data_IF_742140324870
#
_entry.id   IF_742140324870
#
_cell.length_a   1.000
_cell.length_b   1.000
_cell.length_c   1.000
_cell.angle_alpha   90.00
_cell.angle_beta   90.00
_cell.angle_gamma   90.00
#
_symmetry.space_group_name_H-M   'P 1'
#
loop_
_entity.id
_entity.type
_entity.pdbx_description
1 polymer ?
#
# COMPACT_ATOMS: atom_id res chain seq x y z
N UNK A 1 -10.64 13.18 8.79
CA UNK A 1 -11.68 12.72 8.51
C UNK A 1 -10.73 11.00 8.78
N UNK A 2 -11.59 9.64 9.51
CA UNK A 2 -11.19 8.71 10.22
C UNK A 2 -11.09 7.93 8.99
N UNK A 3 -10.37 7.08 8.65
CA UNK A 3 -10.49 5.81 7.72
C UNK A 3 -10.30 5.20 8.48
N UNK A 4 -11.19 3.87 7.63
CA UNK A 4 -10.49 2.43 7.96
C UNK A 4 -11.07 1.53 7.27
N UNK A 5 -9.87 0.35 6.76
CA UNK A 5 -10.12 -0.20 6.13
C UNK A 5 -9.30 -1.78 6.65
N UNK A 6 -10.73 -3.02 6.07
CA UNK A 6 -10.00 -4.24 6.28
C UNK A 6 -9.42 -5.15 5.19
N UNK A 7 -8.92 -6.18 5.58
CA UNK A 7 -8.85 -7.38 4.29
C UNK A 7 -7.87 -8.37 5.13
N UNK A 8 -7.55 -8.95 3.74
CA UNK A 8 -6.71 -10.13 4.14
C UNK A 8 -5.86 -10.63 3.04
N UNK A 9 -4.42 -11.35 3.22
CA UNK A 9 -3.72 -11.73 2.23
C UNK A 9 -3.09 -12.79 2.84
N UNK A 10 -2.72 -13.68 1.99
CA UNK A 10 -1.83 -15.04 1.69
C UNK A 10 -0.72 -14.63 1.63
N UNK A 11 0.33 -15.01 2.33
CA UNK A 11 1.82 -14.55 2.07
C UNK A 11 2.26 -15.71 1.53
N UNK A 12 3.68 -14.74 0.66
CA UNK A 12 4.41 -15.73 0.03
C UNK A 12 6.29 -15.78 -0.03
N UNK A 13 6.40 -15.76 1.27
CA UNK A 13 7.57 -15.07 1.71
C UNK A 13 8.41 -13.83 1.38
N UNK A 14 7.21 -13.42 1.18
CA UNK A 14 7.56 -11.91 0.06
C UNK A 14 7.59 -10.47 1.15
N UNK A 15 8.33 -9.76 1.00
CA UNK A 15 7.74 -8.01 1.20
C UNK A 15 7.04 -8.28 0.61
N UNK A 16 5.72 -7.81 1.88
CA UNK A 16 3.84 -7.72 1.43
C UNK A 16 4.06 -5.68 1.03
N UNK A 17 3.25 -5.24 -0.25
CA UNK A 17 2.71 -4.00 -0.07
C UNK A 17 1.33 -3.91 0.45
N UNK A 18 0.67 -3.21 0.76
CA UNK A 18 -0.84 -3.00 1.15
C UNK A 18 -1.15 -1.65 0.98
N UNK A 19 -1.67 -1.58 -0.31
CA UNK A 19 -2.28 -0.33 -0.91
C UNK A 19 -3.68 0.11 0.02
N UNK A 20 -3.76 0.77 1.01
CA UNK A 20 -4.82 1.43 1.52
C UNK A 20 -5.50 2.30 1.62
N UNK A 21 -4.82 3.07 0.70
CA UNK A 21 -5.32 4.66 0.29
C UNK A 21 -4.96 5.80 0.77
N UNK A 22 -4.45 5.72 1.74
CA UNK A 22 -3.79 6.14 3.22
C UNK A 22 -2.92 5.93 3.81
N UNK A 23 -1.81 6.55 4.52
CA UNK A 23 -1.15 6.07 5.40
C UNK A 23 -2.04 5.97 6.81
N UNK A 24 -2.16 4.81 7.07
CA UNK A 24 -2.24 4.60 8.70
C UNK A 24 -1.78 5.00 9.59
N UNK A 25 -2.41 5.52 11.02
CA UNK A 25 -1.89 5.59 12.15
C UNK A 25 -1.64 4.35 12.80
N UNK A 26 -2.56 3.16 12.87
CA UNK A 26 -2.48 2.20 13.39
C UNK A 26 -2.69 0.73 12.38
N UNK A 27 -2.32 -0.29 12.46
CA UNK A 27 -2.43 -1.46 11.97
C UNK A 27 -2.29 -2.42 12.76
N UNK A 28 -3.47 -3.38 12.87
CA UNK A 28 -3.56 -4.77 13.51
C UNK A 28 -3.82 -5.53 12.76
N UNK A 29 -2.62 -6.86 12.59
CA UNK A 29 -3.04 -7.85 12.19
C UNK A 29 -2.71 -9.48 12.87
N UNK A 30 -3.41 -10.09 12.43
CA UNK A 30 -3.58 -11.01 12.50
C UNK A 30 -3.45 -12.29 11.84
N UNK A 31 -2.50 -13.38 12.40
CA UNK A 31 -2.51 -14.48 11.56
C UNK A 31 -3.81 -15.46 11.74
N UNK A 32 -4.00 -16.18 10.81
CA UNK A 32 -5.04 -17.22 11.09
C UNK A 32 -4.93 -18.37 10.27
N UNK A 33 -5.42 -19.95 10.98
CA UNK A 33 -5.14 -21.17 10.22
C UNK A 33 -4.00 -21.91 11.08
N UNK A 34 -3.34 -21.07 11.66
CA UNK A 34 -2.55 -21.72 13.07
C UNK A 34 -3.36 -22.17 14.25
N UNK A 35 -1.95 -23.33 15.10
CA UNK A 35 -2.67 -23.49 16.45
C UNK A 35 -2.33 -22.18 17.45
N UNK A 36 -1.08 -21.53 17.00
CA UNK A 36 -0.74 -20.50 17.77
C UNK A 36 -0.54 -19.29 17.13
N UNK A 37 -1.59 -18.21 16.99
CA UNK A 37 -1.56 -17.00 15.98
C UNK A 37 -0.89 -16.31 16.59
N UNK A 38 0.11 -15.79 15.65
CA UNK A 38 1.03 -14.48 15.90
C UNK A 38 -0.25 -13.28 15.52
N UNK A 39 0.28 -12.01 16.71
CA UNK A 39 -0.57 -10.93 16.58
C UNK A 39 0.39 -9.73 16.30
N UNK A 40 0.57 -9.07 14.93
CA UNK A 40 1.25 -7.69 14.76
C UNK A 40 0.48 -6.36 15.08
N UNK A 41 1.19 -5.71 16.13
CA UNK A 41 0.76 -4.35 16.20
C UNK A 41 1.85 -3.34 15.67
N UNK A 42 1.76 -2.45 14.89
CA UNK A 42 2.24 -1.00 14.42
C UNK A 42 1.68 0.15 14.92
N UNK A 43 2.48 1.11 14.94
CA UNK A 43 1.60 2.13 15.42
C UNK A 43 2.78 3.91 14.27
N UNK A 44 2.37 4.39 13.51
CA UNK A 44 3.17 4.96 12.49
C UNK A 44 4.14 6.33 13.44
N UNK A 45 3.11 6.45 14.68
CA UNK A 45 4.36 7.48 15.75
C UNK A 45 5.37 6.74 16.30
N UNK A 46 5.68 5.03 16.36
CA UNK A 46 6.64 4.45 17.06
C UNK A 46 7.77 4.95 16.30
N UNK A 47 7.50 5.20 14.36
CA UNK A 47 8.65 5.74 13.67
C UNK A 47 9.28 7.10 13.90
N UNK A 48 9.06 7.96 14.49
CA UNK A 48 9.10 9.15 15.07
C UNK A 48 9.35 9.15 16.72
N UNK A 49 8.72 8.49 17.44
CA UNK A 49 8.94 9.14 19.12
C UNK A 49 9.98 8.02 19.26
N UNK A 50 11.19 7.82 18.73
CA UNK A 50 12.70 6.93 19.46
C UNK A 50 12.03 5.98 19.97
N UNK A 51 11.67 5.01 19.58
CA UNK A 51 10.93 3.82 20.47
C UNK A 51 12.06 2.95 20.12
N UNK A 52 12.98 2.80 20.56
CA UNK A 52 14.94 2.16 19.83
C UNK A 52 14.26 0.74 19.74
N UNK A 53 13.99 0.06 18.58
CA UNK A 53 13.85 -1.30 18.35
C UNK A 53 12.92 -1.79 18.64
N UNK A 54 11.92 -1.13 18.76
CA UNK A 54 10.23 -1.09 17.84
C UNK A 54 9.56 -0.17 17.05
N UNK A 55 10.30 0.62 16.64
CA UNK A 55 9.88 1.56 15.31
C UNK A 55 9.53 0.73 14.29
N UNK A 56 8.93 -0.59 14.18
CA UNK A 56 8.69 -0.91 13.03
C UNK A 56 7.23 -1.80 13.65
N UNK A 57 7.14 -1.71 14.85
CA UNK A 57 5.98 -2.46 14.96
C UNK A 57 6.27 -3.31 16.42
N UNK A 58 5.39 -4.19 17.21
CA UNK A 58 5.54 -5.45 17.90
C UNK A 58 4.75 -6.61 17.66
N UNK A 59 5.55 -7.57 17.71
CA UNK A 59 4.62 -9.17 17.53
C UNK A 59 4.28 -9.08 18.76
N UNK A 60 3.07 -10.27 18.58
CA UNK A 60 3.32 -11.20 19.81
C UNK A 60 3.36 -12.71 19.31
N UNK A 61 3.94 -13.90 19.41
CA UNK A 61 4.16 -14.35 19.52
C UNK A 61 2.96 -15.62 19.80
N UNK A 62 2.06 -16.64 18.41
CA UNK A 62 1.07 -16.89 19.67
C UNK A 62 1.09 -18.18 19.84
N UNK A 63 2.86 -18.85 20.31
CA UNK A 63 2.95 -19.93 20.71
C UNK A 63 3.28 -19.67 22.39
N UNK A 64 3.54 -18.43 22.78
CA UNK A 64 3.89 -18.45 24.07
C UNK A 64 3.75 -17.17 24.48
N UNK A 65 2.97 -16.29 23.99
CA UNK A 65 2.67 -14.92 24.33
C UNK A 65 3.98 -13.30 24.41
N UNK A 66 4.86 -13.95 24.11
CA UNK A 66 6.23 -12.98 23.94
C UNK A 66 6.03 -12.20 23.48
N UNK A 67 6.08 -10.69 23.82
CA UNK A 67 5.82 -9.70 22.67
C UNK A 67 7.35 -9.21 22.46
N UNK A 68 8.16 -9.20 20.93
CA UNK A 68 8.99 -9.19 20.44
C UNK A 68 8.41 -7.85 20.02
N UNK A 69 9.90 -6.46 19.99
CA UNK A 69 9.94 -5.40 19.40
C UNK A 69 10.53 -6.14 17.49
N UNK A 70 9.42 -4.90 16.41
CA UNK A 70 10.28 -4.95 15.36
C UNK A 70 11.21 -3.34 14.99
N UNK A 71 12.49 -4.28 15.16
CA UNK A 71 13.60 -3.17 14.67
C UNK A 71 13.65 -2.90 13.38
N UNK A 72 14.66 -1.93 12.83
CA UNK A 72 14.95 -1.59 11.03
C UNK A 72 14.76 -2.80 10.49
N UNK A 73 13.74 -2.77 9.34
CA UNK A 73 13.86 -3.48 8.15
C UNK A 73 12.96 -5.25 8.51
N UNK A 74 12.47 -4.94 9.97
CA UNK A 74 12.21 -6.50 10.38
C UNK A 74 10.55 -6.45 10.54
N UNK A 75 10.23 -5.22 10.24
CA UNK A 75 8.64 -4.97 10.64
C UNK A 75 7.77 -4.10 9.76
N UNK A 76 6.81 -3.17 10.17
CA UNK A 76 5.88 -2.60 9.40
C UNK A 76 6.56 -1.24 8.88
N UNK A 77 6.63 -0.55 8.17
CA UNK A 77 7.09 1.02 7.59
C UNK A 77 6.02 1.34 6.16
N UNK A 78 5.83 2.78 6.79
CA UNK A 78 4.74 4.00 5.72
C UNK A 78 5.44 4.01 4.72
N UNK A 79 4.44 3.74 3.57
CA UNK A 79 4.68 4.20 2.17
C UNK A 79 3.64 5.53 1.87
N UNK A 80 4.36 6.36 1.35
CA UNK A 80 3.26 7.46 0.87
C UNK A 80 4.37 7.96 -0.56
N UNK A 81 3.66 7.85 -1.74
CA UNK A 81 3.82 8.56 -2.91
C UNK A 81 2.85 9.71 -2.68
N UNK A 82 2.62 10.11 -1.93
CA UNK A 82 1.49 10.84 -1.91
C UNK A 82 1.17 12.44 -2.86
N UNK A 83 2.14 12.26 -3.77
CA UNK A 83 2.22 13.34 -4.72
C UNK A 83 2.01 12.74 -6.21
N UNK A 84 1.91 11.67 -6.25
CA UNK A 84 1.63 10.83 -7.73
C UNK A 84 0.27 10.37 -7.95
N UNK A 85 -0.40 11.05 -7.78
CA UNK A 85 -1.79 10.85 -8.86
C UNK A 85 -1.24 10.67 -10.17
N UNK A 86 -1.30 9.48 -11.26
CA UNK A 86 -0.99 9.13 -11.77
C UNK A 86 -1.30 10.36 -12.96
N UNK A 87 -0.16 11.07 -13.99
CA UNK A 87 -0.86 11.29 -15.03
C UNK A 87 -1.10 10.37 -16.07
N UNK A 88 -2.30 10.68 -16.10
CA UNK A 88 -3.15 10.20 -17.12
C UNK A 88 -3.02 10.47 -18.36
N UNK A 89 -1.94 10.28 -19.00
CA UNK A 89 -1.77 10.53 -20.69
C UNK A 89 -2.53 10.28 -21.47
N UNK A 90 -3.11 10.87 -22.91
CA UNK A 90 -3.31 10.21 -24.12
C UNK A 90 -2.55 9.19 -24.53
N UNK A 91 -2.91 7.96 -25.00
CA UNK A 91 -2.08 7.36 -25.93
C UNK A 91 -1.65 8.57 -27.14
N UNK A 92 -0.61 8.77 -27.47
CA UNK A 92 0.14 9.13 -28.91
C UNK A 92 0.86 8.03 -29.42
N UNK A 93 0.92 8.40 -30.80
CA UNK A 93 1.55 7.94 -31.69
C UNK A 93 3.21 8.25 -31.66
N UNK A 94 3.94 7.21 -31.05
CA UNK A 94 5.13 7.00 -30.38
C UNK A 94 5.35 7.62 -29.41
N UNK A 95 4.77 5.94 -28.01
CA UNK A 95 5.49 6.60 -27.60
C UNK A 95 7.25 6.28 -27.10
N UNK A 96 7.64 7.23 -27.82
CA UNK A 96 9.73 7.24 -28.00
C UNK A 96 10.16 7.15 -26.63
N UNK A 97 9.87 7.52 -25.46
CA UNK A 97 9.86 6.97 -24.33
C UNK A 97 9.54 5.65 -23.60
N UNK A 98 10.08 5.26 -22.88
CA UNK A 98 9.51 3.64 -22.42
C UNK A 98 8.80 4.04 -21.26
N UNK A 99 7.53 3.57 -21.18
CA UNK A 99 6.36 3.04 -20.46
C UNK A 99 7.25 2.44 -19.45
N UNK A 100 6.82 3.24 -17.59
CA UNK A 100 7.58 2.55 -16.52
C UNK A 100 6.61 1.31 -16.15
N UNK A 101 6.61 0.41 -16.26
CA UNK A 101 5.51 -0.76 -15.17
C UNK A 101 5.63 -0.71 -13.89
N UNK A 102 4.20 -0.48 -13.48
CA UNK A 102 3.85 -0.53 -12.42
C UNK A 102 4.43 -1.15 -10.76
N UNK A 103 5.24 -0.96 -9.50
CA UNK A 103 6.10 -1.37 -8.83
C UNK A 103 4.65 -1.61 -7.44
N UNK A 104 5.39 -2.46 -6.65
CA UNK A 104 4.66 -2.54 -5.45
C UNK A 104 4.61 -1.24 -4.77
N UNK A 105 5.39 -0.02 -5.04
CA UNK A 105 5.47 1.29 -4.16
C UNK A 105 5.08 2.41 -5.24
N UNK A 106 4.97 1.97 -6.36
CA UNK A 106 5.01 3.02 -7.11
C UNK A 106 3.63 2.73 -8.27
N UNK A 107 2.75 3.75 -8.57
CA UNK A 107 1.88 3.24 -9.98
C UNK A 107 2.99 3.62 -11.30
N UNK A 108 2.11 2.59 -12.36
CA UNK A 108 3.20 2.79 -13.68
C UNK A 108 2.53 3.84 -14.14
N UNK A 109 3.29 3.78 -16.00
CA UNK A 109 2.59 4.81 -16.77
C UNK A 109 0.70 4.56 -16.51
N UNK A 110 0.52 5.43 -16.56
CA UNK A 110 -0.94 5.41 -17.31
C UNK A 110 -1.40 6.19 -18.40
N UNK A 111 -2.44 5.57 -19.14
CA UNK A 111 -2.91 6.28 -20.57
C UNK A 111 -4.34 5.65 -20.79
N UNK A 112 -5.14 6.64 -21.71
CA UNK A 112 -6.31 6.57 -22.09
C UNK A 112 -6.04 6.43 -23.62
N UNK A 113 -7.41 5.50 -24.23
CA UNK A 113 -7.19 5.56 -25.27
C UNK A 113 -7.39 7.11 -26.47
N UNK A 114 -7.38 7.10 -27.03
CA UNK A 114 -7.66 8.24 -28.56
C UNK A 114 -8.84 8.70 -28.22
N UNK A 115 -8.99 9.66 -28.52
CA UNK A 115 -10.13 10.57 -28.64
C UNK A 115 -11.27 9.65 -30.00
N UNK A 116 -10.58 8.85 -30.85
CA UNK A 116 -10.81 8.50 -32.02
C UNK A 116 -11.25 6.88 -32.01
N UNK A 117 -10.54 6.27 -30.56
CA UNK A 117 -10.74 5.08 -30.08
C UNK A 117 -12.40 4.60 -30.26
N UNK A 118 -12.85 3.79 -30.10
CA UNK A 118 -13.85 3.07 -30.22
C UNK A 118 -14.05 2.61 -28.89
N UNK A 119 -13.32 2.47 -28.09
CA UNK A 119 -13.33 2.44 -26.44
C UNK A 119 -13.87 3.58 -25.54
N UNK A 120 -14.28 3.18 -24.81
CA UNK A 120 -14.82 4.11 -23.44
C UNK A 120 -13.66 5.34 -23.15
N UNK A 121 -14.12 6.47 -23.66
CA UNK A 121 -13.06 7.62 -23.23
C UNK A 121 -13.04 7.66 -21.68
N UNK A 122 -13.96 7.07 -21.22
CA UNK A 122 -13.98 6.46 -19.62
C UNK A 122 -12.46 5.61 -19.12
N UNK A 123 -11.95 4.61 -19.98
CA UNK A 123 -11.14 4.01 -20.14
C UNK A 123 -9.79 4.42 -19.32
N UNK A 124 -9.28 3.88 -18.51
CA UNK A 124 -8.06 4.01 -18.10
C UNK A 124 -7.19 2.60 -18.15
N UNK A 125 -5.58 2.52 -18.56
CA UNK A 125 -5.06 1.78 -18.87
C UNK A 125 -3.12 1.68 -18.14
N UNK A 126 -3.00 0.85 -17.40
CA UNK A 126 -1.91 0.90 -16.49
C UNK A 126 -0.88 0.02 -16.94
N UNK A 127 0.70 0.89 -17.25
CA UNK A 127 1.36 -0.21 -17.97
C UNK A 127 2.04 -1.23 -16.95
N UNK A 128 1.89 -2.60 -17.06
CA UNK A 128 2.52 -3.23 -15.72
C UNK A 128 3.84 -4.22 -16.64
N UNK A 129 4.34 -4.16 -17.63
CA UNK A 129 5.43 -4.39 -18.29
C UNK A 129 5.78 -3.55 -19.16
N UNK A 130 7.04 -2.98 -18.96
CA UNK A 130 7.75 -1.82 -18.91
C UNK A 130 8.21 -2.30 -20.85
N UNK A 131 8.49 -0.82 -21.70
CA UNK A 131 8.79 -0.96 -23.04
C UNK A 131 8.54 0.09 -24.15
N UNK A 132 8.21 0.26 -24.85
CA UNK A 132 8.03 0.86 -26.08
C UNK A 132 7.26 0.79 -26.84
N UNK A 133 5.41 1.32 -26.64
CA UNK A 133 4.94 1.23 -27.33
C UNK A 133 4.72 0.99 -28.94
N UNK A 134 3.87 0.69 -29.64
CA UNK A 134 3.84 0.77 -31.08
C UNK A 134 3.88 1.99 -31.90
N UNK A 135 2.92 1.80 -33.04
CA UNK A 135 3.27 3.07 -34.26
C UNK A 135 1.77 3.31 -34.67
N UNK A 136 0.80 2.51 -33.42
CA UNK A 136 -0.58 2.38 -34.18
C UNK A 136 -1.12 2.07 -33.01
N UNK A 137 -2.31 2.49 -31.97
CA UNK A 137 -2.97 2.51 -31.16
C UNK A 137 -3.29 0.36 -30.86
N UNK A 138 -3.23 0.08 -30.04
CA UNK A 138 -3.77 -1.39 -29.69
C UNK A 138 -5.17 -1.25 -29.39
N UNK A 139 -6.11 -2.63 -29.86
CA UNK A 139 -7.48 -2.46 -29.86
C UNK A 139 -7.59 -2.51 -28.10
N UNK A 140 -7.99 -1.74 -27.39
CA UNK A 140 -7.87 -1.82 -26.35
C UNK A 140 -9.30 -3.33 -25.83
N UNK A 141 -8.90 -3.64 -24.12
CA UNK A 141 -10.13 -4.15 -23.83
C UNK A 141 -11.22 -3.76 -23.00
N UNK A 142 -12.74 -4.49 -23.19
CA UNK A 142 -13.29 -3.80 -22.44
C UNK A 142 -13.56 -4.00 -21.12
N UNK A 143 -13.27 -5.64 -20.11
CA UNK A 143 -12.83 -5.70 -19.23
C UNK A 143 -11.67 -5.22 -18.22
N UNK A 144 -12.50 -4.67 -16.92
CA UNK A 144 -11.11 -4.12 -16.15
C UNK A 144 -10.43 -5.93 -15.59
N UNK A 145 -8.75 -5.43 -15.36
CA UNK A 145 -8.31 -6.42 -15.27
C UNK A 145 -7.42 -7.45 -16.42
N UNK A 146 -8.48 -6.67 -17.52
CA UNK A 146 -7.70 -7.14 -18.60
C UNK A 146 -6.12 -6.63 -19.31
N UNK A 147 -5.15 -7.53 -20.52
CA UNK A 147 -4.50 -7.38 -20.48
C UNK A 147 -4.47 -6.98 -22.13
N UNK A 148 -3.46 -6.34 -22.60
CA UNK A 148 -3.45 -5.61 -23.45
C UNK A 148 -1.64 -5.73 -24.24
N UNK A 149 -1.14 -6.27 -25.23
CA UNK A 149 0.31 -5.99 -25.79
C UNK A 149 0.34 -4.78 -26.87
N UNK A 150 1.38 -4.10 -26.41
CA UNK A 150 1.18 -3.49 -27.18
C UNK A 150 3.09 -3.15 -27.58
N UNK A 151 2.92 -3.84 -28.92
CA UNK A 151 4.24 -4.22 -29.16
C UNK A 151 5.40 -4.85 -27.81
N UNK A 152 6.34 -3.92 -27.53
CA UNK A 152 6.87 -4.23 -26.11
C UNK A 152 6.46 -4.18 -24.42
N UNK A 153 5.23 -3.36 -24.83
CA UNK A 153 4.67 -2.73 -23.40
C UNK A 153 3.21 -3.80 -23.20
N UNK A 154 2.78 -3.89 -22.16
CA UNK A 154 1.73 -4.68 -21.41
C UNK A 154 0.72 -4.12 -20.81
N UNK A 155 -0.38 -3.07 -21.24
CA UNK A 155 -1.26 -2.69 -20.71
C UNK A 155 -2.15 -3.13 -19.97
N UNK A 156 -2.75 -2.85 -18.83
CA UNK A 156 -3.84 -3.34 -17.91
C UNK A 156 -5.04 -2.22 -17.91
N UNK A 157 -6.07 -2.87 -18.45
CA UNK A 157 -7.31 -2.10 -17.92
C UNK A 157 -7.58 -1.72 -16.67
N UNK A 158 -7.60 -0.75 -15.84
CA UNK A 158 -7.78 -0.15 -14.37
C UNK A 158 -9.21 0.29 -14.41
N UNK A 159 -9.45 0.26 -13.29
CA UNK A 159 -11.08 0.95 -12.47
C UNK A 159 -10.86 2.37 -11.86
N UNK A 160 -11.02 3.52 -12.55
CA UNK A 160 -11.08 4.51 -12.36
C UNK A 160 -10.70 4.84 -10.85
N UNK A 161 -11.78 4.46 -9.88
CA UNK A 161 -12.06 4.50 -8.70
C UNK A 161 -10.67 4.03 -7.60
N UNK A 162 -10.10 3.23 -8.42
CA UNK A 162 -8.80 2.94 -7.38
C UNK A 162 -7.56 3.75 -7.75
N UNK A 163 -7.92 4.05 -8.84
CA UNK A 163 -6.74 5.12 -9.29
C UNK A 163 -6.55 6.76 -8.46
N UNK A 164 -7.38 7.20 -7.56
CA UNK A 164 -7.59 8.41 -7.31
C UNK A 164 -6.98 8.61 -5.52
N UNK A 165 -6.66 7.87 -5.47
CA UNK A 165 -6.20 7.65 -3.70
C UNK A 165 -4.68 7.61 -3.57
N UNK A 166 -3.68 7.58 -4.30
CA UNK A 166 -2.09 7.83 -4.49
C UNK A 166 -1.81 6.09 -3.71
N UNK A 167 -0.88 6.18 -4.24
CA UNK A 167 0.23 4.78 -3.08
C UNK A 167 0.27 5.15 -2.11
N UNK A 168 -0.97 5.21 -1.35
CA UNK A 168 -0.59 5.61 0.14
C UNK A 168 -1.01 3.62 0.43
N UNK A 169 -0.29 3.62 2.25
CA UNK A 169 -0.17 2.09 2.61
C UNK A 169 0.96 2.03 3.83
N UNK A 170 1.08 0.54 3.97
CA UNK A 170 2.30 0.24 4.61
C UNK A 170 2.77 -0.90 3.74
N UNK A 171 4.92 -1.08 3.89
CA UNK A 171 5.12 -2.38 3.25
C UNK A 171 5.40 -3.12 4.54
N UNK A 172 4.94 -4.82 4.64
CA UNK A 172 5.05 -5.91 5.63
C UNK A 172 6.57 -6.45 5.41
N UNK A 173 7.76 -6.32 6.33
CA UNK A 173 8.66 -7.07 6.17
C UNK A 173 8.67 -8.66 5.76
N UNK A 174 9.20 -9.02 4.92
CA UNK A 174 9.62 -10.21 4.40
C UNK A 174 9.42 -11.41 5.70
N UNK A 175 10.20 -10.68 6.55
CA UNK A 175 10.39 -11.74 8.19
C UNK A 175 9.69 -12.12 8.74
N UNK A 176 7.92 -11.10 8.75
CA UNK A 176 6.54 -11.76 8.80
C UNK A 176 5.82 -12.25 8.08
N UNK A 177 6.27 -13.21 7.12
CA UNK A 177 5.87 -13.44 6.18
C UNK A 177 6.43 -14.87 5.92
N UNK A 178 5.46 -15.77 5.87
CA UNK A 178 5.65 -17.41 5.56
C UNK A 178 4.96 -17.57 4.58
N UNK A 179 5.19 -18.37 3.38
CA UNK A 179 4.66 -18.83 2.53
C UNK A 179 3.05 -19.58 2.73
N UNK A 180 1.91 -19.63 2.42
CA UNK A 180 0.54 -20.41 2.93
C UNK A 180 0.14 -19.66 4.63
N UNK A 181 0.85 -18.29 4.85
CA UNK A 181 0.19 -18.04 6.15
C UNK A 181 -1.06 -17.04 5.51
N UNK A 182 -1.56 -17.53 6.13
CA UNK A 182 -3.23 -15.98 6.30
C UNK A 182 -2.81 -14.96 7.32
N UNK A 183 -3.02 -14.18 6.52
CA UNK A 183 -2.88 -12.37 7.40
C UNK A 183 -4.10 -12.16 7.33
N UNK A 184 -5.46 -11.82 8.43
CA UNK A 184 -6.13 -10.52 8.35
C UNK A 184 -5.50 -9.09 8.95
N UNK A 185 -5.96 -7.77 8.37
CA UNK A 185 -5.81 -6.58 8.92
C UNK A 185 -6.76 -5.72 9.10
N UNK A 186 -6.56 -4.91 10.04
CA UNK A 186 -7.37 -4.00 9.89
C UNK A 186 -6.45 -2.84 10.06
N UNK A 187 -6.27 -1.64 8.96
CA UNK A 187 -5.97 -0.52 8.71
C UNK A 187 -6.38 0.53 9.57
N UNK A 188 -5.91 1.87 10.62
CA UNK A 188 -6.98 2.98 10.97
C UNK A 188 -5.37 4.20 10.53
N UNK A 189 -6.86 4.96 10.14
CA UNK A 189 -6.12 6.21 10.12
C UNK A 189 -7.48 7.22 11.45
N UNK A 190 -6.74 7.55 12.41
CA UNK A 190 -7.08 8.32 13.45
C UNK A 190 -7.40 10.09 12.81
N UNK A 191 -8.76 10.75 13.55
CA UNK A 191 -8.56 12.31 13.40
C UNK A 191 -7.50 13.26 14.27
N UNK A 192 -7.03 12.31 15.12
CA UNK A 192 -5.70 13.07 15.92
C UNK A 192 -4.69 11.79 16.18
N UNK A 193 -3.43 12.10 16.43
CA UNK A 193 -2.54 11.51 16.84
C UNK A 193 -1.68 11.99 17.45
N UNK A 194 -2.27 12.14 18.88
CA UNK A 194 -1.79 12.69 20.04
C UNK A 194 -0.30 12.51 21.03
N UNK A 195 0.25 12.77 21.21
CA UNK A 195 1.44 12.55 22.20
C UNK A 195 0.99 13.23 23.13
N UNK A 196 1.06 12.47 24.54
CA UNK A 196 0.33 13.31 25.81
C UNK A 196 2.13 13.67 26.62
N UNK A 197 3.32 13.26 25.90
CA UNK A 197 4.80 13.09 26.74
C UNK A 197 4.72 12.43 27.99
N UNK A 198 5.57 12.89 28.63
CA UNK A 198 5.82 12.09 30.01
C UNK A 198 4.95 12.60 31.10
N UNK A 199 4.30 11.77 31.58
CA UNK A 199 3.47 11.40 32.55
C UNK A 199 3.78 12.30 33.98
N UNK A 200 5.14 12.08 34.22
CA UNK A 200 5.77 12.22 35.30
C UNK A 200 5.60 14.07 35.92
N UNK A 201 4.95 14.28 36.98
CA UNK A 201 4.44 15.45 37.45
C UNK A 201 2.93 15.97 37.07
N UNK A 202 2.70 14.94 36.68
CA UNK A 202 1.12 14.78 36.69
C UNK A 202 0.22 15.38 37.55
N UNK A 203 0.13 16.53 38.05
CA UNK A 203 -0.35 16.11 39.83
C UNK A 203 -1.48 15.85 39.72
N UNK A 204 -2.79 15.93 38.98
CA UNK A 204 -4.08 15.55 39.13
C UNK A 204 -4.76 14.44 38.38
N UNK A 205 -3.58 14.20 37.36
CA UNK A 205 -3.45 12.88 36.48
C UNK A 205 -4.40 13.34 35.59
N UNK A 206 -4.28 15.29 35.13
CA UNK A 206 -4.87 15.26 33.41
C UNK A 206 -4.01 15.37 32.81
N UNK A 207 -3.76 15.09 31.92
CA UNK A 207 -2.62 15.71 30.62
C UNK A 207 -2.80 17.74 30.55
N UNK A 208 -2.11 17.92 30.85
CA UNK A 208 -2.06 19.78 30.53
C UNK A 208 -2.35 20.16 29.46
N UNK A 209 -1.61 19.82 28.52
CA UNK A 209 -1.92 19.44 27.05
C UNK A 209 -2.48 19.21 25.77
N UNK A 210 -3.90 18.11 26.69
CA UNK A 210 -4.85 17.86 26.19
C UNK A 210 -5.93 19.16 25.59
N UNK A 211 -5.79 19.46 24.89
CA UNK A 211 -6.49 20.14 23.70
C UNK A 211 -6.83 19.64 22.44
#
# INVERSE_FOLDING_TARGET
MNKIKVGHYEADDGIVNLPLGFIPDVIDMDEVGTTNPDHIRWYRAQETDEASGSQEGMITNGADGVITKLGDAAGITAYDTGTQAPTINEWTTARATAATARTATAAGTYIKPTVSSPTDRGAIFECVTAGTGGGTEPTWPDAVDENVTDNSVVWKRVDRSRERIGYQGIVIAAALNTNGQEWYYEAKQANQSIDHGDVDGWTDGIDPDAN
#
